data_IF_388464455477
#
_entry.id   IF_388464455477
#
_cell.length_a   1.000
_cell.length_b   1.000
_cell.length_c   1.000
_cell.angle_alpha   90.00
_cell.angle_beta   90.00
_cell.angle_gamma   90.00
#
_symmetry.space_group_name_H-M   'P 1'
#
loop_
_entity.id
_entity.type
_entity.pdbx_description
1 polymer ?
#
# COMPACT_ATOMS: atom_id res chain seq x y z
N UNK A 1 28.32 -14.57 1.69
CA UNK A 1 28.25 -12.81 0.84
C UNK A 1 28.77 -11.81 1.26
N UNK A 2 28.73 -11.08 1.00
CA UNK A 2 28.91 -9.57 1.57
C UNK A 2 27.65 -8.84 1.56
N UNK A 3 27.23 -8.40 2.68
CA UNK A 3 25.70 -7.41 2.18
C UNK A 3 26.75 -5.65 2.18
N UNK A 4 25.84 -4.72 1.44
CA UNK A 4 25.92 -3.89 1.18
C UNK A 4 25.09 -3.02 0.89
N UNK A 5 25.03 -1.94 1.59
CA UNK A 5 23.84 -0.94 1.96
C UNK A 5 24.00 0.35 1.33
N UNK A 6 23.47 1.04 0.40
CA UNK A 6 23.92 2.44 0.28
C UNK A 6 22.22 2.88 0.53
N UNK A 7 22.60 4.21 0.64
CA UNK A 7 21.63 5.33 0.92
C UNK A 7 20.58 5.49 -0.80
N UNK A 8 19.44 5.56 -0.43
CA UNK A 8 18.44 5.95 -1.57
C UNK A 8 17.78 6.95 -1.17
N UNK A 9 17.47 8.00 -1.83
CA UNK A 9 16.71 8.89 -2.38
C UNK A 9 15.69 8.95 -3.14
N UNK A 10 14.21 9.50 -2.98
CA UNK A 10 13.28 10.14 -4.11
C UNK A 10 13.83 10.43 -5.15
N UNK A 11 12.85 10.16 -6.87
CA UNK A 11 12.00 9.16 -6.81
C UNK A 11 11.91 8.07 -6.26
N UNK A 12 11.20 7.21 -5.78
CA UNK A 12 11.37 5.62 -5.60
C UNK A 12 11.15 4.86 -7.03
N UNK A 13 10.57 5.87 -7.89
CA UNK A 13 10.23 5.09 -9.07
C UNK A 13 11.78 4.73 -9.94
N UNK A 14 12.47 5.61 -9.54
CA UNK A 14 13.59 5.25 -10.22
C UNK A 14 14.79 4.07 -8.89
N UNK A 15 14.68 3.38 -8.11
CA UNK A 15 14.42 2.64 -7.49
C UNK A 15 14.69 1.43 -8.52
N UNK A 16 15.88 1.26 -9.41
CA UNK A 16 15.65 -0.57 -10.47
C UNK A 16 15.94 -1.78 -9.27
N UNK A 17 14.59 -1.81 -8.42
CA UNK A 17 14.42 -3.53 -7.73
C UNK A 17 15.05 -4.59 -7.93
N UNK A 18 14.71 -4.75 -9.84
CA UNK A 18 15.48 -6.01 -10.58
C UNK A 18 16.93 -5.99 -10.29
N UNK A 19 17.87 -4.78 -10.08
CA UNK A 19 19.19 -4.99 -10.30
C UNK A 19 19.21 -5.24 -8.47
N UNK A 20 18.77 -5.00 -7.59
CA UNK A 20 19.27 -5.25 -6.41
C UNK A 20 19.51 -6.53 -6.22
N UNK A 21 20.39 -6.95 -5.60
CA UNK A 21 21.16 -8.12 -4.38
C UNK A 21 22.20 -7.64 -2.96
N UNK A 22 22.33 -8.80 -2.53
CA UNK A 22 22.69 -8.68 -1.24
C UNK A 22 24.13 -7.77 -1.39
N UNK A 23 24.74 -7.53 -1.84
CA UNK A 23 25.93 -6.88 -2.26
C UNK A 23 25.28 -5.83 -3.28
N UNK A 24 24.32 -5.31 -3.23
CA UNK A 24 23.75 -4.37 -3.82
C UNK A 24 22.43 -3.36 -3.64
N UNK A 25 22.17 -3.26 -1.91
CA UNK A 25 20.95 -3.04 -1.31
C UNK A 25 20.64 -1.74 -1.12
N UNK A 26 19.87 -0.84 -0.60
CA UNK A 26 19.42 0.44 -0.67
C UNK A 26 18.67 0.26 0.80
N UNK A 27 19.11 1.42 1.16
CA UNK A 27 17.96 1.85 2.66
C UNK A 27 17.54 3.31 2.96
N UNK A 28 16.67 3.44 2.65
CA UNK A 28 15.50 5.20 2.38
C UNK A 28 14.96 5.14 3.47
N UNK A 29 14.37 6.31 4.01
CA UNK A 29 13.37 6.45 4.48
C UNK A 29 12.29 6.80 3.95
N UNK A 30 10.61 5.61 3.75
CA UNK A 30 10.09 5.10 3.56
C UNK A 30 8.49 4.93 4.10
N UNK A 31 7.51 5.31 3.23
CA UNK A 31 6.12 4.44 3.80
C UNK A 31 6.29 2.97 3.48
N UNK A 32 5.75 2.31 4.51
CA UNK A 32 5.20 0.47 4.60
C UNK A 32 3.76 0.40 4.11
N UNK A 33 2.99 -0.11 3.12
CA UNK A 33 2.43 -0.42 2.80
C UNK A 33 1.51 -1.87 2.88
N UNK A 34 0.63 -2.27 3.63
CA UNK A 34 -0.18 -4.05 3.37
C UNK A 34 -1.40 -3.93 3.36
N UNK A 35 -1.84 -4.03 2.70
CA UNK A 35 -3.37 -4.33 2.07
C UNK A 35 -3.97 -5.95 1.95
N UNK A 36 -4.84 -6.39 2.65
CA UNK A 36 -5.09 -7.89 2.35
C UNK A 36 -6.51 -7.76 2.27
N UNK A 37 -6.85 -9.03 1.44
CA UNK A 37 -8.57 -9.28 1.36
C UNK A 37 -9.20 -10.21 2.30
N UNK A 38 -9.71 -9.17 3.06
CA UNK A 38 -10.83 -9.56 4.10
C UNK A 38 -11.52 -10.64 3.82
N UNK A 39 -11.63 -11.74 4.73
CA UNK A 39 -12.85 -13.16 3.87
C UNK A 39 -11.85 -13.66 2.66
N UNK A 40 -11.33 -13.82 2.41
CA UNK A 40 -10.70 -14.62 1.16
C UNK A 40 -10.37 -15.81 1.25
N UNK A 41 -9.69 -16.56 2.68
CA UNK A 41 -9.69 -17.61 2.54
C UNK A 41 -11.26 -18.37 2.66
N UNK A 42 -12.02 -17.79 3.09
CA UNK A 42 -13.85 -18.25 3.46
C UNK A 42 -14.31 -18.54 1.82
N UNK A 43 -14.09 -17.55 1.07
CA UNK A 43 -14.55 -17.41 0.20
C UNK A 43 -13.38 -18.25 -1.10
N UNK A 44 -12.54 -18.44 -0.83
CA UNK A 44 -12.00 -19.54 -2.00
C UNK A 44 -12.78 -21.09 -0.97
N UNK A 45 -12.79 -21.22 -0.21
CA UNK A 45 -13.45 -23.02 0.76
C UNK A 45 -14.39 -22.82 0.57
N UNK A 46 -15.20 -21.85 -0.04
CA UNK A 46 -17.17 -21.71 -0.10
C UNK A 46 -17.29 -21.94 -1.72
N UNK A 47 -16.40 -21.40 -2.49
CA UNK A 47 -16.00 -21.45 -3.85
C UNK A 47 -15.43 -22.07 -5.21
N UNK A 48 -14.16 -22.95 -4.00
CA UNK A 48 -13.23 -23.68 -5.72
C UNK A 48 -13.84 -24.24 -5.83
N UNK A 49 -14.49 -25.58 -5.05
CA UNK A 49 -14.89 -26.83 -5.22
C UNK A 49 -15.82 -26.75 -6.99
N UNK A 50 -16.97 -25.77 -6.39
CA UNK A 50 -18.09 -25.22 -7.72
C UNK A 50 -17.55 -24.62 -9.02
N UNK A 51 -17.04 -23.51 -8.67
CA UNK A 51 -16.66 -21.66 -9.34
C UNK A 51 -15.27 -21.68 -9.15
N UNK A 52 -14.30 -22.36 -9.15
CA UNK A 52 -12.59 -21.84 -8.92
C UNK A 52 -12.52 -20.89 -10.46
N UNK A 53 -13.11 -20.86 -11.82
CA UNK A 53 -12.64 -19.89 -12.59
C UNK A 53 -13.31 -18.25 -11.63
N UNK A 54 -14.43 -18.38 -11.17
CA UNK A 54 -14.43 -16.56 -10.63
C UNK A 54 -13.56 -16.63 -9.24
N UNK A 55 -13.09 -17.38 -8.70
CA UNK A 55 -12.71 -17.05 -7.39
C UNK A 55 -11.00 -16.60 -7.80
N UNK A 56 -10.39 -17.40 -8.90
CA UNK A 56 -8.97 -16.97 -9.92
C UNK A 56 -9.04 -15.57 -10.52
N UNK A 57 -10.41 -15.03 -10.89
CA UNK A 57 -10.78 -14.11 -11.71
C UNK A 57 -10.82 -13.31 -10.79
N UNK A 58 -11.72 -13.12 -9.45
CA UNK A 58 -11.90 -12.24 -8.09
C UNK A 58 -10.30 -11.87 -7.80
N UNK A 59 -9.61 -12.69 -8.07
CA UNK A 59 -8.32 -12.53 -6.95
C UNK A 59 -7.09 -11.82 -8.43
N UNK A 60 -7.36 -12.07 -9.65
CA UNK A 60 -6.74 -12.02 -10.77
C UNK A 60 -7.09 -10.03 -10.79
N UNK A 61 -8.40 -9.95 -11.11
CA UNK A 61 -8.46 -8.27 -10.80
C UNK A 61 -8.64 -7.62 -9.81
N UNK A 62 -8.55 -8.02 -8.56
CA UNK A 62 -8.42 -7.41 -7.54
C UNK A 62 -7.02 -7.03 -7.34
N UNK A 63 -5.92 -8.02 -7.63
CA UNK A 63 -4.38 -7.93 -7.64
C UNK A 63 -3.80 -7.22 -8.11
N UNK A 64 -4.45 -7.08 -9.75
CA UNK A 64 -3.82 -6.19 -10.82
C UNK A 64 -4.51 -5.01 -10.56
N UNK A 65 -5.71 -4.43 -10.13
CA UNK A 65 -6.35 -2.78 -9.45
C UNK A 65 -5.30 -2.92 -8.28
N UNK A 66 -5.30 -3.22 -7.40
CA UNK A 66 -4.45 -2.98 -6.55
C UNK A 66 -2.83 -2.57 -6.73
N UNK A 67 -1.87 -3.56 -7.74
CA UNK A 67 -0.89 -2.89 -8.20
C UNK A 67 -0.83 -2.04 -8.74
N UNK A 68 -1.87 -1.32 -9.54
CA UNK A 68 -2.01 -0.33 -10.89
C UNK A 68 -2.04 0.73 -9.82
N UNK A 69 -3.14 0.69 -8.66
CA UNK A 69 -2.86 2.11 -8.09
C UNK A 69 -1.89 2.35 -7.36
N UNK A 70 -1.16 1.44 -6.61
CA UNK A 70 0.01 1.29 -6.00
C UNK A 70 0.87 2.09 -6.71
N UNK A 71 1.67 1.39 -8.28
CA UNK A 71 2.51 1.57 -8.93
C UNK A 71 2.61 2.72 -9.92
N UNK A 72 1.57 2.70 -10.59
CA UNK A 72 1.27 3.46 -12.12
C UNK A 72 0.44 4.54 -11.17
N UNK A 73 -0.57 4.66 -10.46
CA UNK A 73 -1.25 5.98 -9.74
C UNK A 73 -0.32 6.24 -8.80
N UNK A 74 0.12 5.77 -7.70
CA UNK A 74 1.28 6.45 -6.77
C UNK A 74 2.71 6.22 -7.07
N UNK A 75 2.95 6.06 -8.02
CA UNK A 75 4.31 5.79 -8.38
C UNK A 75 5.29 5.11 -7.38
N UNK A 76 4.89 4.24 -6.37
CA UNK A 76 5.45 3.06 -5.43
C UNK A 76 5.92 2.15 -6.07
N UNK A 77 6.44 1.27 -4.76
CA UNK A 77 7.36 0.22 -5.36
C UNK A 77 6.29 -1.09 -4.84
N UNK A 78 6.05 -2.01 -5.42
CA UNK A 78 5.40 -3.28 -5.17
C UNK A 78 6.65 -4.20 -5.04
N UNK A 79 6.74 -4.63 -3.66
CA UNK A 79 7.85 -5.66 -3.07
C UNK A 79 7.58 -6.76 -3.34
N UNK A 80 5.80 -7.75 -3.00
CA UNK A 80 5.46 -8.54 -3.46
C UNK A 80 4.34 -8.61 -3.19
N UNK A 81 3.41 -9.69 -3.60
CA UNK A 81 2.39 -10.53 -3.21
C UNK A 81 2.35 -11.40 -2.27
N UNK A 82 1.47 -11.47 -1.30
CA UNK A 82 1.56 -12.81 -0.29
C UNK A 82 -0.17 -13.41 -0.94
N UNK A 83 -0.41 -14.36 -1.06
CA UNK A 83 -1.61 -15.21 -1.62
C UNK A 83 -2.02 -13.53 -1.72
N UNK A 84 -3.46 -13.34 -1.35
CA UNK A 84 -4.42 -11.72 -1.63
C UNK A 84 -3.73 -10.82 -0.44
N UNK A 85 -2.40 -10.82 -0.49
CA UNK A 85 -2.33 -9.50 0.66
C UNK A 85 -1.05 -9.05 -0.36
N UNK A 86 -1.07 -7.77 -0.66
CA UNK A 86 -0.61 -6.70 -1.32
C UNK A 86 0.58 -5.92 -0.54
N UNK A 87 2.07 -6.81 -0.60
CA UNK A 87 2.77 -5.50 0.26
C UNK A 87 4.02 -4.03 -1.00
N UNK A 88 3.51 -3.00 -0.40
CA UNK A 88 4.32 -1.91 -1.37
C UNK A 88 4.99 -0.95 -0.50
N UNK A 89 5.65 -0.29 -0.77
CA UNK A 89 6.46 1.27 -0.73
C UNK A 89 6.66 2.00 -1.46
N UNK A 90 6.11 3.32 -0.53
CA UNK A 90 6.16 4.61 -1.22
C UNK A 90 6.99 5.18 -0.27
N UNK A 91 7.72 6.96 -1.10
CA UNK A 91 8.22 7.83 -0.87
C UNK A 91 8.20 9.13 -1.34
N UNK A 92 8.18 10.38 -0.94
CA UNK A 92 8.25 11.84 -1.80
C UNK A 92 9.15 12.47 -1.26
N UNK A 93 9.68 13.56 -1.93
CA UNK A 93 10.48 14.54 -1.70
C UNK A 93 11.31 14.67 -2.62
N UNK A 94 12.26 14.88 -2.62
CA UNK A 94 13.91 15.53 -3.59
C UNK A 94 14.84 14.44 -3.81
N UNK A 95 15.99 14.42 -4.69
CA UNK A 95 16.84 13.70 -4.75
C UNK A 95 17.86 13.69 -3.51
N UNK A 96 17.72 14.88 -2.68
CA UNK A 96 18.38 14.54 -1.86
C UNK A 96 17.93 14.29 -0.33
N UNK A 97 16.61 14.52 -0.31
CA UNK A 97 15.89 14.03 1.17
C UNK A 97 14.42 13.52 1.05
N UNK A 98 14.01 12.79 1.93
CA UNK A 98 12.78 11.98 2.49
C UNK A 98 12.10 13.33 2.88
N UNK A 99 10.70 13.79 1.88
CA UNK A 99 9.67 14.50 3.10
C UNK A 99 8.77 13.65 3.33
N UNK A 100 9.19 13.81 5.16
CA UNK A 100 8.27 12.73 6.17
C UNK A 100 7.04 13.06 5.80
N UNK A 101 6.26 14.47 5.74
CA UNK A 101 4.84 14.91 5.56
C UNK A 101 4.22 14.04 4.50
N UNK A 102 4.67 14.88 3.54
CA UNK A 102 4.53 14.50 2.34
C UNK A 102 4.22 12.98 2.20
N UNK A 103 5.69 11.97 1.80
CA UNK A 103 5.53 10.04 2.12
C UNK A 103 4.12 9.79 2.80
N UNK A 104 4.04 10.43 4.41
CA UNK A 104 2.91 9.87 5.24
C UNK A 104 1.24 10.71 4.51
N UNK A 105 1.47 11.40 3.85
CA UNK A 105 -0.14 12.08 3.59
C UNK A 105 -0.11 11.55 2.23
N UNK A 106 0.63 11.01 1.43
CA UNK A 106 0.90 10.17 0.55
C UNK A 106 0.49 8.84 0.34
N UNK A 107 0.87 8.22 1.25
CA UNK A 107 0.70 7.42 1.77
C UNK A 107 -0.79 6.72 2.13
N UNK A 108 -1.43 7.47 3.10
CA UNK A 108 -2.83 8.10 3.80
C UNK A 108 -3.88 7.89 1.87
N UNK A 109 -3.25 8.87 1.19
CA UNK A 109 -4.13 8.91 0.03
C UNK A 109 -4.14 7.40 -0.69
N UNK A 110 -2.97 7.22 -0.99
CA UNK A 110 -3.05 5.49 -1.50
C UNK A 110 -3.92 4.36 -0.81
N UNK A 111 -4.01 4.62 0.40
CA UNK A 111 -5.03 3.83 1.29
C UNK A 111 -6.38 4.02 1.03
N UNK A 112 -6.57 5.51 0.91
CA UNK A 112 -8.33 5.43 0.43
C UNK A 112 -7.97 5.12 -1.05
N UNK A 113 -7.09 5.56 -2.04
CA UNK A 113 -7.23 4.97 -3.21
C UNK A 113 -7.22 3.17 -3.50
N UNK A 114 -6.50 2.68 -2.71
CA UNK A 114 -6.69 0.98 -2.67
C UNK A 114 -8.47 0.31 -2.60
N UNK A 115 -8.65 1.18 -1.20
CA UNK A 115 -10.22 0.69 -0.62
C UNK A 115 -10.96 1.10 -2.07
N UNK A 116 -11.03 2.05 -2.23
CA UNK A 116 -12.13 3.17 -2.99
C UNK A 116 -12.06 1.84 -4.99
N UNK A 117 -10.85 1.73 -5.42
CA UNK A 117 -10.47 0.82 -6.45
C UNK A 117 -10.96 -0.83 -6.08
N UNK A 118 -10.83 -0.77 -4.47
CA UNK A 118 -11.15 -2.42 -4.50
C UNK A 118 -12.21 -2.86 -4.15
N UNK A 119 -13.12 -1.75 -3.88
CA UNK A 119 -14.74 -1.73 -3.83
C UNK A 119 -15.21 -1.61 -5.11
N UNK A 120 -14.96 -0.70 -5.91
CA UNK A 120 -15.16 -0.65 -7.60
C UNK A 120 -14.94 -1.89 -8.36
N UNK A 121 -13.78 -2.68 -8.07
CA UNK A 121 -13.74 -3.49 -8.89
C UNK A 121 -14.58 -5.04 -8.10
N UNK A 122 -15.13 -4.97 -6.97
CA UNK A 122 -16.18 -5.79 -6.93
C UNK A 122 -17.52 -5.68 -7.36
N UNK A 123 -17.53 -4.64 -7.46
CA UNK A 123 -18.65 -4.13 -8.12
C UNK A 123 -18.80 -4.31 -9.24
N UNK A 124 -17.71 -3.84 -10.02
CA UNK A 124 -18.14 -4.58 -11.89
C UNK A 124 -17.80 -6.10 -12.00
N UNK A 125 -17.30 -6.68 -11.06
CA UNK A 125 -17.43 -8.38 -11.47
C UNK A 125 -18.67 -8.96 -10.58
N UNK A 126 -19.48 -8.27 -9.83
CA UNK A 126 -21.15 -8.37 -9.44
C UNK A 126 -22.11 -7.87 -10.75
N UNK A 127 -21.40 -7.27 -11.73
CA UNK A 127 -21.98 -6.38 -12.77
C UNK A 127 -22.07 -7.71 -13.77
N UNK A 128 -20.87 -8.49 -13.61
CA UNK A 128 -20.64 -9.42 -14.49
C UNK A 128 -20.92 -11.16 -14.36
N UNK A 129 -21.96 -10.82 -12.92
CA UNK A 129 -22.52 -12.12 -12.43
C UNK A 129 -21.46 -13.37 -11.27
N UNK A 130 -20.07 -12.27 -11.35
CA UNK A 130 -19.60 -13.10 -10.73
C UNK A 130 -19.63 -13.03 -8.80
N UNK A 131 -19.61 -13.92 -8.20
CA UNK A 131 -19.98 -13.78 -6.80
C UNK A 131 -18.91 -13.65 -6.06
N UNK A 132 -18.93 -12.47 -5.77
CA UNK A 132 -17.49 -12.02 -4.59
C UNK A 132 -18.06 -12.37 -3.08
N UNK A 133 -19.04 -12.15 -2.70
CA UNK A 133 -19.61 -12.71 -1.14
C UNK A 133 -19.27 -11.37 -0.13
N UNK A 134 -18.33 -11.61 0.42
CA UNK A 134 -18.42 -10.00 1.77
C UNK A 134 -16.82 -10.11 1.67
N UNK A 135 -16.10 -10.19 0.67
CA UNK A 135 -14.72 -9.69 0.55
C UNK A 135 -15.05 -8.34 1.32
N UNK A 136 -13.57 -7.88 2.13
CA UNK A 136 -12.99 -6.27 2.25
C UNK A 136 -11.65 -6.40 2.21
N UNK A 137 -11.28 -4.90 2.67
CA UNK A 137 -9.75 -5.02 2.70
C UNK A 137 -9.08 -4.08 3.78
N UNK A 138 -8.79 -5.03 4.53
CA UNK A 138 -7.87 -4.78 5.30
C UNK A 138 -6.21 -4.07 5.35
N UNK A 139 -6.30 -2.53 5.78
CA UNK A 139 -5.01 -2.10 5.60
C UNK A 139 -4.05 -1.52 6.56
N UNK A 140 -2.64 -1.72 6.41
CA UNK A 140 -1.62 -0.99 7.54
C UNK A 140 -0.77 -0.49 6.64
N UNK A 141 -0.04 0.48 7.44
CA UNK A 141 0.82 1.22 7.04
C UNK A 141 1.37 1.81 8.25
N UNK A 142 2.63 2.13 7.89
CA UNK A 142 3.92 2.79 8.77
C UNK A 142 5.05 2.91 7.93
N UNK A 143 5.10 4.80 8.57
CA UNK A 143 6.80 5.10 7.95
C UNK A 143 8.08 4.71 8.75
N UNK A 144 9.24 4.90 8.21
CA UNK A 144 10.57 5.06 8.75
C UNK A 144 11.62 4.49 7.83
N UNK A 145 13.13 4.23 8.26
CA UNK A 145 14.24 3.44 8.00
C UNK A 145 13.88 2.03 7.05
N UNK A 146 14.01 2.22 5.94
CA UNK A 146 13.93 0.74 5.60
C UNK A 146 14.52 -0.03 4.41
N UNK A 147 15.50 -0.99 4.70
CA UNK A 147 16.24 -1.48 3.48
C UNK A 147 15.84 -2.70 2.74
N UNK A 148 16.45 -2.10 1.57
CA UNK A 148 15.39 -2.90 0.25
C UNK A 148 16.24 -3.93 -0.34
N UNK A 149 16.03 -5.33 -0.66
CA UNK A 149 17.11 -6.23 -1.22
C UNK A 149 16.17 -7.11 -2.77
N UNK A 150 17.14 -7.59 -3.10
CA UNK A 150 16.80 -9.17 -3.33
C UNK A 150 17.56 -10.19 -2.83
N UNK A 151 16.48 -11.37 -2.26
CA UNK A 151 17.29 -12.01 -1.78
C UNK A 151 16.84 -13.99 -2.63
N UNK A 152 18.15 -14.77 -2.13
CA UNK A 152 17.75 -15.77 -3.09
C UNK A 152 19.04 -16.18 -3.70
N UNK A 153 19.03 -17.08 -4.74
CA UNK A 153 19.86 -17.46 -5.33
C UNK A 153 19.80 -17.15 -7.32
N UNK A 154 20.97 -16.48 -7.80
CA UNK A 154 20.93 -16.46 -9.10
C UNK A 154 20.22 -16.82 -9.98
N UNK A 155 19.24 -16.08 -10.43
CA UNK A 155 18.20 -16.37 -11.22
C UNK A 155 16.54 -16.69 -10.58
N UNK A 156 16.80 -16.52 -9.27
CA UNK A 156 15.21 -17.01 -8.60
C UNK A 156 15.41 -15.91 -6.79
N UNK A 157 15.89 -14.45 -7.55
CA UNK A 157 16.26 -13.83 -5.86
C UNK A 157 14.62 -13.24 -5.90
N UNK A 158 13.96 -13.05 -4.69
CA UNK A 158 12.63 -12.04 -4.74
C UNK A 158 13.13 -11.18 -4.03
N UNK A 159 12.13 -10.04 -4.24
CA UNK A 159 12.53 -8.59 -3.91
C UNK A 159 12.30 -9.03 -2.03
N UNK A 160 12.59 -7.86 -1.21
CA UNK A 160 12.64 -7.99 0.08
C UNK A 160 12.64 -6.72 0.47
N UNK A 161 12.00 -5.98 1.64
CA UNK A 161 11.94 -5.65 2.42
C UNK A 161 12.08 -5.66 4.00
N UNK A 162 13.09 -5.21 4.48
CA UNK A 162 13.33 -5.35 5.97
C UNK A 162 13.73 -3.97 6.90
N UNK A 163 12.15 -4.06 8.10
CA UNK A 163 12.34 -3.00 8.96
C UNK A 163 11.30 -3.04 10.21
N UNK A 164 11.66 -2.25 11.19
CA UNK A 164 10.38 -1.21 11.81
C UNK A 164 8.95 -1.06 11.13
N UNK A 165 9.16 -0.38 10.49
CA UNK A 165 7.87 0.14 9.76
C UNK A 165 7.64 -0.92 8.87
N UNK A 166 8.33 -1.57 8.22
CA UNK A 166 7.48 -3.33 7.43
C UNK A 166 6.72 -3.99 8.26
N UNK A 167 7.65 -4.49 9.15
CA UNK A 167 7.31 -5.24 10.66
C UNK A 167 5.35 -4.41 11.10
N UNK A 168 5.53 -3.22 11.54
CA UNK A 168 4.25 -2.82 11.89
C UNK A 168 3.24 -2.31 11.08
N UNK A 169 3.43 -2.00 10.08
CA UNK A 169 2.41 -2.24 8.82
C UNK A 169 1.35 -3.41 8.75
N UNK A 170 2.72 -4.47 8.63
CA UNK A 170 1.82 -5.77 8.60
C UNK A 170 1.28 -6.17 9.78
N UNK A 171 1.31 -6.02 10.80
CA UNK A 171 0.91 -5.98 12.52
C UNK A 171 -0.32 -5.16 12.74
N UNK A 172 -0.06 -3.99 11.67
CA UNK A 172 -1.61 -3.33 12.08
C UNK A 172 -2.75 -3.57 10.86
N UNK A 173 -2.45 -4.17 9.65
CA UNK A 173 -3.16 -4.99 9.07
C UNK A 173 -3.91 -6.29 9.42
N UNK A 174 -2.91 -6.96 10.00
CA UNK A 174 -3.08 -8.18 10.11
C UNK A 174 -4.03 -8.28 11.71
N UNK A 175 -4.65 -7.13 12.35
CA UNK A 175 -5.55 -6.90 13.13
C UNK A 175 -6.80 -6.76 12.94
N UNK A 176 -7.27 -5.83 11.81
CA UNK A 176 -7.99 -5.29 10.89
C UNK A 176 -9.30 -6.12 10.29
N UNK A 177 -10.51 -5.74 10.34
CA UNK A 177 -11.55 -6.58 9.36
C UNK A 177 -11.23 -5.67 8.03
N UNK A 178 -12.11 -5.41 7.70
CA UNK A 178 -11.94 -5.72 5.66
C UNK A 178 -12.50 -4.32 5.64
N UNK A 179 -13.24 -3.77 6.79
CA UNK A 179 -13.50 -1.98 6.52
C UNK A 179 -12.63 -1.16 7.40
N UNK A 180 -11.23 -1.69 7.67
CA UNK A 180 -10.51 -0.97 8.70
C UNK A 180 -9.58 -0.63 7.71
N UNK A 181 -8.54 1.02 8.42
CA UNK A 181 -7.57 1.00 7.88
C UNK A 181 -6.71 1.37 9.01
N UNK A 182 -5.19 1.22 9.13
CA UNK A 182 -4.48 1.79 10.00
C UNK A 182 -3.08 2.48 9.90
N UNK A 183 -3.06 3.28 10.96
CA UNK A 183 -1.50 4.22 10.88
C UNK A 183 -0.84 3.45 11.77
N UNK A 184 0.48 3.37 11.66
CA UNK A 184 1.84 2.90 13.09
C UNK A 184 1.80 4.44 13.48
N UNK A 185 2.67 3.56 14.67
CA UNK A 185 2.96 5.33 15.82
C UNK A 185 4.04 6.05 14.89
N UNK A 186 4.92 5.58 14.18
CA UNK A 186 5.70 6.61 14.00
C UNK A 186 5.34 7.44 12.61
N UNK A 187 4.21 7.07 11.73
CA UNK A 187 3.54 7.62 10.70
C UNK A 187 2.55 8.96 11.43
N UNK A 188 1.90 7.86 12.45
CA UNK A 188 0.58 9.40 13.04
C UNK A 188 1.94 10.13 13.79
N UNK A 189 2.82 10.13 14.34
CA UNK A 189 2.96 11.26 15.26
C UNK A 189 3.36 11.85 14.07
N UNK A 190 4.27 11.63 13.22
CA UNK A 190 5.05 12.51 11.78
C UNK A 190 3.98 12.72 10.70
N UNK A 191 2.80 12.78 10.89
CA UNK A 191 1.67 12.85 10.24
C UNK A 191 1.22 14.63 10.23
N UNK A 192 0.64 14.86 8.74
CA UNK A 192 -0.27 16.21 8.70
C UNK A 192 -1.45 16.50 9.43
N UNK A 193 -1.97 17.44 9.79
CA UNK A 193 -3.06 17.21 10.94
C UNK A 193 -4.40 16.80 10.22
N UNK A 194 -4.56 16.77 9.26
CA UNK A 194 -5.29 16.03 8.33
C UNK A 194 -5.44 14.90 8.39
N UNK A 195 -4.06 14.14 8.16
CA UNK A 195 -3.93 12.76 8.70
C UNK A 195 -4.54 12.15 9.76
N UNK A 196 -3.87 12.84 10.39
CA UNK A 196 -4.24 12.61 12.32
C UNK A 196 -5.79 12.47 12.74
N UNK A 197 -6.35 13.27 11.86
CA UNK A 197 -7.78 13.77 12.17
C UNK A 197 -8.70 11.85 11.92
N UNK A 198 -8.05 11.41 10.31
CA UNK A 198 -8.44 10.76 9.92
C UNK A 198 -8.36 9.59 10.79
N UNK A 199 -7.76 9.44 11.19
CA UNK A 199 -7.56 8.19 12.03
C UNK A 199 -7.64 7.98 13.51
N UNK A 200 -7.85 9.51 13.97
CA UNK A 200 -8.44 9.21 15.12
C UNK A 200 -6.56 9.11 16.30
N UNK A 201 -6.97 9.11 17.73
CA UNK A 201 -6.18 9.21 18.30
C UNK A 201 -5.91 7.36 18.67
N UNK A 202 -6.76 6.66 18.58
CA UNK A 202 -6.99 4.83 18.17
C UNK A 202 -5.92 4.62 16.56
N UNK A 203 -5.93 5.32 15.98
CA UNK A 203 -5.06 5.31 14.52
C UNK A 203 -5.69 4.41 13.89
N UNK A 204 -7.02 4.32 13.68
CA UNK A 204 -7.44 3.60 13.23
C UNK A 204 -8.61 4.32 12.66
N UNK A 205 -9.22 4.10 11.15
CA UNK A 205 -10.41 4.13 10.79
C UNK A 205 -10.69 3.23 9.56
N UNK A 206 -13.00 3.35 9.43
CA UNK A 206 -13.36 2.43 8.78
C UNK A 206 -13.77 3.27 7.61
N UNK A 207 -13.82 2.53 6.62
CA UNK A 207 -14.70 2.39 5.48
C UNK A 207 -13.80 3.67 4.53
N UNK A 208 -12.09 4.25 4.90
CA UNK A 208 -11.90 5.40 4.53
C UNK A 208 -11.52 5.23 2.45
N UNK A 209 -12.48 6.49 2.34
CA UNK A 209 -12.27 5.95 0.72
C UNK A 209 -11.17 7.10 0.09
N UNK A 210 -10.83 7.65 -1.08
CA UNK A 210 -9.75 8.07 -1.50
C UNK A 210 -10.54 10.00 -1.43
N UNK A 211 -12.07 10.31 -1.06
CA UNK A 211 -12.26 11.48 -1.45
C UNK A 211 -12.12 12.35 0.02
N UNK A 212 -12.08 11.38 1.08
CA UNK A 212 -12.22 11.69 2.15
C UNK A 212 -10.71 12.29 2.50
N UNK A 213 -9.86 11.38 2.16
CA UNK A 213 -8.42 11.41 2.60
C UNK A 213 -8.17 13.44 1.84
N UNK A 214 -8.90 13.18 0.04
CA UNK A 214 -8.72 14.37 -0.49
C UNK A 214 -9.23 15.52 0.48
N UNK A 215 -10.27 15.63 1.10
CA UNK A 215 -10.78 16.63 1.89
C UNK A 215 -10.09 17.25 3.44
N UNK A 216 -9.80 15.71 3.67
CA UNK A 216 -8.50 16.06 5.22
C UNK A 216 -7.81 16.96 4.63
N UNK A 217 -7.07 16.85 3.40
CA UNK A 217 -5.66 17.04 3.17
C UNK A 217 -5.62 18.96 2.60
N UNK A 218 -6.94 18.60 2.29
CA UNK A 218 -7.06 20.33 1.50
C UNK A 218 -7.42 21.36 2.66
N UNK A 219 -8.43 20.19 3.85
CA UNK A 219 -8.74 21.25 5.25
C UNK A 219 -7.15 21.53 5.57
N UNK A 220 -6.28 20.92 5.59
CA UNK A 220 -5.28 21.02 6.70
C UNK A 220 -4.20 21.88 5.19
N UNK A 221 -3.53 23.10 6.11
CA UNK A 221 -2.84 23.93 5.39
C UNK A 221 -1.38 23.20 4.94
N UNK A 222 -1.36 21.98 4.90
CA UNK A 222 -0.18 21.40 4.09
C UNK A 222 -0.42 21.32 2.25
N UNK A 223 -1.74 21.51 2.19
CA UNK A 223 -2.34 21.48 0.37
C UNK A 223 -1.13 21.86 -0.49
N UNK A 224 -0.48 22.92 -0.38
CA UNK A 224 0.43 23.38 -1.71
C UNK A 224 1.01 22.43 -2.63
N UNK A 225 1.31 21.07 -2.52
CA UNK A 225 2.08 19.69 -3.04
C UNK A 225 1.42 18.78 -3.43
N UNK A 226 0.27 18.98 -3.75
CA UNK A 226 -0.53 17.42 -4.21
C UNK A 226 -2.12 18.02 -5.20
N UNK A 227 -2.15 19.63 -5.42
CA UNK A 227 -2.84 20.15 -5.91
C UNK A 227 -2.92 19.19 -7.70
N UNK A 228 -1.42 19.27 -7.96
CA UNK A 228 -1.31 18.41 -9.44
C UNK A 228 -1.53 16.99 -9.63
N UNK A 229 -1.54 16.38 -8.42
CA UNK A 229 -1.94 14.85 -8.50
C UNK A 229 -3.92 14.49 -8.04
N UNK A 230 -4.65 15.52 -7.89
CA UNK A 230 -5.81 15.69 -7.59
C UNK A 230 -6.57 15.90 -8.93
N UNK A 231 -5.89 16.70 -9.37
CA UNK A 231 -6.59 16.84 -11.10
C UNK A 231 -6.17 15.37 -11.99
N UNK A 232 -5.65 14.76 -11.78
CA UNK A 232 -5.27 12.90 -12.61
C UNK A 232 -6.25 12.28 -12.41
N UNK A 233 -6.95 12.24 -11.51
CA UNK A 233 -8.52 11.69 -10.89
C UNK A 233 -9.61 12.08 -10.90
N UNK A 234 -10.14 13.10 -11.56
CA UNK A 234 -11.50 14.13 -11.43
C UNK A 234 -11.74 13.39 -12.62
N UNK A 235 -13.13 12.65 -12.96
CA UNK A 235 -13.78 12.00 -13.86
C UNK A 235 -14.10 13.17 -14.93
#
# INVERSE_FOLDING_TARGET
GTFEFSGHTPPLSKLDIAALSPANSRRQELASIYADIDGFTAYVADHVDDNAEDVVRTLAVVREELDHVLTSDFEGRRIRFIGDCIHGLMCEGTAQTTDTVATISDAALCVGALRSSFELALEMLQEEAVETGSLGLAIGFEYGPTATTRLGMKGSRTRCSVSRAVRASEKRQLVRDGTQSAIGEVAYKSASEGVRKLFGANRITSNLDYAEVVEALAASKDATARAAKTEAFAP
#
